data_IF_299420867650
#
_entry.id   IF_299420867650
#
_cell.length_a   1.000
_cell.length_b   1.000
_cell.length_c   1.000
_cell.angle_alpha   90.00
_cell.angle_beta   90.00
_cell.angle_gamma   90.00
#
_symmetry.space_group_name_H-M   'P 1'
#
loop_
_entity.id
_entity.type
_entity.pdbx_description
1 polymer ?
#
# COMPACT_ATOMS: atom_id res chain seq x y z
N UNK A 1 -0.59 0.77 19.03
CA UNK A 1 -0.85 -0.27 18.48
C UNK A 1 -2.31 -0.13 17.60
N UNK A 2 -2.09 -0.33 15.84
CA UNK A 2 -3.28 -0.10 15.61
C UNK A 2 -4.49 -1.69 16.19
N UNK A 3 -5.70 -0.94 16.77
CA UNK A 3 -6.23 -1.95 17.14
C UNK A 3 -7.22 -2.30 15.71
N UNK A 4 -8.21 -3.60 16.04
CA UNK A 4 -9.01 -4.10 15.18
C UNK A 4 -9.77 -3.05 14.51
N UNK A 5 -10.23 -2.10 15.23
CA UNK A 5 -11.31 -1.04 15.13
C UNK A 5 -11.09 -0.23 14.09
N UNK A 6 -9.96 0.28 14.58
CA UNK A 6 -9.32 1.10 13.95
C UNK A 6 -8.92 1.10 12.03
N UNK A 7 -8.41 -0.20 11.83
CA UNK A 7 -8.52 -0.94 10.69
C UNK A 7 -9.33 -1.24 9.85
N UNK A 8 -10.80 -1.16 10.36
CA UNK A 8 -12.10 -1.56 10.00
C UNK A 8 -12.82 -0.30 9.60
N UNK A 9 -12.22 0.97 10.01
CA UNK A 9 -12.60 2.15 9.89
C UNK A 9 -11.91 2.81 8.37
N UNK A 10 -10.44 3.05 8.39
CA UNK A 10 -9.94 3.21 7.59
C UNK A 10 -9.91 2.24 5.94
N UNK A 11 -10.12 0.91 6.58
CA UNK A 11 -10.64 -0.22 5.10
C UNK A 11 -11.64 0.53 4.58
N UNK A 12 -12.69 0.68 5.25
CA UNK A 12 -13.85 1.30 4.64
C UNK A 12 -13.77 2.73 3.90
N UNK A 13 -12.99 3.22 4.08
CA UNK A 13 -12.41 4.61 3.79
C UNK A 13 -12.07 4.30 2.22
N UNK A 14 -10.63 3.60 2.46
CA UNK A 14 -9.97 3.41 1.30
C UNK A 14 -10.48 2.70 0.41
N UNK A 15 -11.02 1.60 1.10
CA UNK A 15 -11.44 0.26 -0.46
C UNK A 15 -12.11 0.74 -1.14
N UNK A 16 -13.15 1.57 -1.57
CA UNK A 16 -13.89 1.95 -2.26
C UNK A 16 -13.34 3.03 -3.74
N UNK A 17 -12.13 3.28 -2.85
CA UNK A 17 -11.28 4.68 -3.34
C UNK A 17 -10.14 3.65 -4.28
N UNK A 18 -9.98 2.44 -4.07
CA UNK A 18 -8.86 1.62 -4.55
C UNK A 18 -9.77 0.22 -5.35
N UNK A 19 -10.53 -0.35 -4.92
CA UNK A 19 -11.17 -1.58 -5.99
C UNK A 19 -11.17 -0.85 -7.07
N UNK A 20 -10.65 -2.69 -8.38
CA UNK A 20 -10.88 -2.20 -9.48
C UNK A 20 -9.31 -1.97 -9.94
N UNK A 21 -8.84 -1.51 -9.12
CA UNK A 21 -7.28 -0.43 -9.29
C UNK A 21 -6.30 -1.61 -9.81
N UNK A 22 -5.16 -0.55 -10.38
CA UNK A 22 -3.71 -1.85 -10.88
C UNK A 22 -2.74 -1.11 -10.18
N UNK A 23 -2.06 -2.03 -9.72
CA UNK A 23 -1.26 -1.63 -9.02
C UNK A 23 0.33 -1.26 -10.01
N UNK A 24 0.62 -0.24 -10.00
CA UNK A 24 1.28 0.17 -11.27
C UNK A 24 2.87 0.38 -10.84
N UNK A 25 2.93 0.75 -9.80
CA UNK A 25 4.00 1.14 -8.79
C UNK A 25 4.53 0.26 -7.23
N UNK A 26 6.11 -0.45 -6.97
CA UNK A 26 6.35 -0.88 -5.74
C UNK A 26 6.92 -0.32 -5.50
N UNK A 27 7.35 0.62 -4.15
CA UNK A 27 8.60 1.54 -3.42
C UNK A 27 8.40 0.57 -2.51
N UNK A 28 9.43 0.78 -1.54
CA UNK A 28 10.32 0.07 -0.14
C UNK A 28 11.12 1.14 0.17
N UNK A 29 10.51 2.23 0.85
CA UNK A 29 11.54 3.31 1.36
C UNK A 29 12.19 3.23 2.87
N UNK A 30 11.64 1.96 3.46
CA UNK A 30 12.21 1.70 4.70
C UNK A 30 11.55 0.48 4.51
N UNK A 31 12.96 -0.65 5.47
CA UNK A 31 12.50 -2.23 5.54
C UNK A 31 11.43 -2.43 5.96
N UNK A 32 10.64 -1.88 6.56
CA UNK A 32 8.98 -2.37 7.27
C UNK A 32 7.87 -1.52 6.51
N UNK A 33 8.18 -0.86 5.36
CA UNK A 33 7.26 0.44 4.68
C UNK A 33 7.29 -0.33 3.47
N UNK A 34 6.06 -0.23 2.96
CA UNK A 34 5.75 -0.84 1.52
C UNK A 34 4.48 0.90 1.20
N UNK A 35 4.87 1.28 -0.35
CA UNK A 35 4.19 2.18 -0.62
C UNK A 35 3.79 1.42 -2.26
N UNK A 36 2.20 1.48 -2.78
CA UNK A 36 1.84 0.78 -3.94
C UNK A 36 0.98 2.06 -4.27
N UNK A 37 1.44 2.31 -5.49
CA UNK A 37 0.98 3.15 -6.55
C UNK A 37 -0.17 2.60 -7.19
N UNK A 38 -1.64 2.55 -6.81
CA UNK A 38 -2.97 2.18 -7.52
C UNK A 38 -3.34 3.19 -8.16
N UNK A 39 -3.40 2.89 -9.63
CA UNK A 39 -4.04 3.18 -10.90
C UNK A 39 -5.65 3.05 -11.30
N UNK A 40 -6.12 3.91 -10.34
CA UNK A 40 -8.07 3.38 -10.70
C UNK A 40 -8.74 4.93 -11.93
N UNK A 41 -9.47 4.55 -12.77
CA UNK A 41 -9.84 5.54 -14.21
C UNK A 41 -10.10 6.97 -13.41
N UNK A 42 -9.10 7.65 -14.15
CA UNK A 42 -8.64 9.67 -13.92
C UNK A 42 -8.20 9.44 -12.21
N UNK A 43 -7.39 8.76 -11.65
CA UNK A 43 -7.10 9.07 -10.53
C UNK A 43 -5.86 8.20 -9.94
N UNK A 44 -4.43 8.20 -9.67
CA UNK A 44 -3.31 7.36 -9.27
C UNK A 44 -3.78 7.32 -7.60
N UNK A 45 -3.74 6.67 -6.95
CA UNK A 45 -4.01 6.55 -5.45
C UNK A 45 -2.70 6.06 -4.89
N UNK A 46 -1.99 6.47 -3.53
CA UNK A 46 -0.73 5.98 -3.36
C UNK A 46 -1.10 5.14 -1.96
N UNK A 47 -1.12 4.00 -1.22
CA UNK A 47 -1.28 3.50 -0.18
C UNK A 47 0.25 3.09 0.18
N UNK A 48 0.03 3.77 1.63
CA UNK A 48 1.18 3.27 2.76
C UNK A 48 0.82 2.12 3.27
N UNK A 49 1.96 1.45 3.53
CA UNK A 49 1.77 0.29 4.36
C UNK A 49 3.10 0.24 5.21
N UNK A 50 2.97 0.46 6.82
CA UNK A 50 4.13 0.67 7.33
C UNK A 50 3.96 -0.27 8.88
N UNK A 51 4.92 -1.41 9.28
CA UNK A 51 4.47 -2.32 9.66
C UNK A 51 5.94 -1.75 11.17
N UNK A 52 6.52 -0.96 11.32
CA UNK A 52 7.52 -0.84 11.91
C UNK A 52 6.74 -0.37 13.39
N UNK A 53 7.53 -0.90 14.64
CA UNK A 53 7.06 -0.72 15.80
C UNK A 53 6.25 0.34 16.51
N UNK A 54 6.79 1.38 16.11
CA UNK A 54 6.45 2.82 16.93
C UNK A 54 5.44 3.44 15.76
N UNK A 55 5.30 3.09 14.48
CA UNK A 55 4.64 4.17 13.60
C UNK A 55 3.79 3.04 12.90
N UNK A 56 3.55 1.67 13.14
CA UNK A 56 2.42 0.70 12.25
C UNK A 56 1.47 1.77 12.06
N UNK A 57 0.79 2.12 10.58
CA UNK A 57 -0.39 2.67 10.15
C UNK A 57 -0.34 2.01 8.50
N UNK A 58 -1.59 2.42 7.81
CA UNK A 58 -1.92 2.48 7.00
C UNK A 58 -3.27 3.49 6.36
N UNK A 59 -2.57 3.93 5.19
CA UNK A 59 -2.96 5.04 4.76
C UNK A 59 -2.82 5.78 3.51
N UNK A 60 -3.69 6.30 2.61
CA UNK A 60 -3.85 6.83 1.39
C UNK A 60 -2.28 7.59 1.87
N UNK A 61 -1.46 8.54 0.78
CA UNK A 61 -0.64 9.59 1.20
C UNK A 61 -0.09 10.67 -0.28
N UNK A 62 -0.24 11.44 -0.40
CA UNK A 62 0.41 12.51 -1.68
C UNK A 62 1.85 12.84 -1.54
N UNK A 63 2.72 12.46 -0.52
CA UNK A 63 3.84 12.45 -0.46
C UNK A 63 5.01 11.62 -1.16
N UNK A 64 5.66 12.33 -2.08
CA UNK A 64 6.75 11.41 -2.45
C UNK A 64 7.95 11.19 -1.46
N UNK A 65 7.66 9.48 -1.46
CA UNK A 65 9.07 8.95 -1.32
C UNK A 65 10.20 8.48 -1.74
N UNK A 66 11.13 8.40 -0.88
CA UNK A 66 12.69 8.29 -1.81
C UNK A 66 12.54 7.07 -1.51
N UNK A 67 12.91 6.55 -2.51
CA UNK A 67 13.54 4.41 -2.88
C UNK A 67 14.69 4.68 -2.48
N UNK A 68 15.58 3.62 -1.66
CA UNK A 68 17.23 3.36 -1.91
C UNK A 68 17.00 3.16 -3.07
N UNK A 69 18.41 3.74 -3.66
CA UNK A 69 18.68 3.51 -5.02
C UNK A 69 19.36 1.98 -5.54
N UNK A 70 19.18 1.28 -4.14
CA UNK A 70 19.24 -0.49 -4.45
C UNK A 70 17.92 -1.30 -4.06
N UNK A 71 16.89 -1.58 -4.38
CA UNK A 71 15.81 -2.13 -4.08
C UNK A 71 15.88 -2.95 -3.37
N UNK A 72 15.53 -3.04 -1.72
CA UNK A 72 15.37 -4.54 -1.36
C UNK A 72 14.95 -5.36 -1.93
N UNK A 73 15.51 -6.92 -1.61
CA UNK A 73 14.99 -7.81 -1.78
C UNK A 73 13.44 -7.93 -2.30
N UNK A 74 12.89 -8.04 -0.91
CA UNK A 74 10.89 -7.66 -0.96
C UNK A 74 10.58 -6.95 -1.77
N UNK A 75 11.19 -6.00 -2.20
CA UNK A 75 10.59 -4.79 -2.72
C UNK A 75 10.63 -5.45 -4.55
N UNK A 76 11.62 -6.16 -4.58
CA UNK A 76 11.65 -7.05 -6.26
C UNK A 76 10.62 -8.55 -5.75
N UNK A 77 10.08 -8.97 -4.80
CA UNK A 77 9.87 -10.13 -4.79
C UNK A 77 8.28 -9.68 -5.27
N UNK A 78 7.83 -8.44 -4.47
CA UNK A 78 6.58 -8.35 -4.30
C UNK A 78 6.42 -7.55 -6.45
N UNK A 79 7.37 -6.91 -6.95
CA UNK A 79 6.62 -6.54 -8.53
C UNK A 79 6.54 -7.60 -9.28
N UNK A 80 7.89 -8.97 -9.09
CA UNK A 80 7.52 -10.26 -9.62
C UNK A 80 6.29 -11.40 -9.79
N UNK A 81 5.50 -10.32 -8.80
CA UNK A 81 4.27 -11.12 -8.03
C UNK A 81 2.83 -10.41 -8.31
N UNK A 82 3.08 -9.08 -7.93
CA UNK A 82 1.87 -8.15 -7.68
C UNK A 82 2.26 -6.84 -8.50
N UNK A 83 3.07 -6.63 -9.04
CA UNK A 83 3.05 -5.87 -9.93
C UNK A 83 2.27 -5.43 -11.35
N UNK A 84 1.24 -4.33 -11.85
CA UNK A 84 0.44 -4.89 -13.23
C UNK A 84 -1.16 -5.79 -12.36
N UNK A 85 -0.69 -6.24 -11.08
CA UNK A 85 -2.22 -6.90 -10.75
C UNK A 85 -3.34 -5.50 -10.74
N UNK A 86 -4.19 -6.11 -10.70
CA UNK A 86 -5.64 -6.02 -10.53
C UNK A 86 -6.41 -5.78 -8.67
N UNK A 87 -6.56 -5.22 -8.20
CA UNK A 87 -6.87 -5.23 -7.03
C UNK A 87 -8.54 -5.23 -7.12
N UNK A 88 -8.91 -6.70 -6.35
CA UNK A 88 -10.00 -6.95 -6.64
C UNK A 88 -10.88 -6.31 -5.32
N UNK A 89 -10.33 -6.81 -4.14
CA UNK A 89 -10.96 -6.47 -2.63
C UNK A 89 -9.65 -6.50 -1.85
N UNK A 90 -10.33 -5.33 -1.12
CA UNK A 90 -9.30 -5.44 0.33
C UNK A 90 -10.65 -5.41 1.77
N UNK A 91 -10.16 -6.52 2.49
CA UNK A 91 -10.81 -7.08 3.53
C UNK A 91 -9.67 -7.66 4.87
N UNK A 92 -10.15 -7.24 6.12
CA UNK A 92 -9.42 -7.65 7.58
C UNK A 92 -10.06 -8.93 7.39
N UNK A 93 -8.83 -9.19 7.88
CA UNK A 93 -9.20 -10.61 8.35
C UNK A 93 -9.24 -10.95 9.65
N UNK A 94 -10.96 -11.17 10.09
CA UNK A 94 -10.78 -10.67 11.92
C UNK A 94 -12.26 -11.48 11.64
#
# INVERSE_FOLDING_TARGET
MLTISDVTEVLTEISPLLRGGWIQKIQQPRPRTIVLDIRVPGQTHRLLLSCEPDISRLHLTTRPHLNPPTPPPFCQFLRAHIQGARLDEIRQIG
#
